data_IF_642484823596
#
_entry.id   IF_642484823596
#
_cell.length_a   1.000
_cell.length_b   1.000
_cell.length_c   1.000
_cell.angle_alpha   90.00
_cell.angle_beta   90.00
_cell.angle_gamma   90.00
#
_symmetry.space_group_name_H-M   'P 1'
#
loop_
_entity.id
_entity.type
_entity.pdbx_description
1 polymer ?
#
# COMPACT_ATOMS: atom_id res chain seq x y z
N UNK A 1 13.25 -14.75 -2.92
CA UNK A 1 14.20 -14.96 -1.45
C UNK A 1 13.45 -16.12 -0.74
N UNK A 2 12.05 -16.56 -0.97
CA UNK A 2 11.34 -17.50 -0.19
C UNK A 2 11.01 -18.89 -0.98
N UNK A 3 11.40 -18.67 -2.28
CA UNK A 3 10.67 -19.88 -3.48
C UNK A 3 9.51 -19.16 -3.26
N UNK A 4 8.69 -18.19 -2.91
CA UNK A 4 7.30 -17.97 -3.15
C UNK A 4 6.61 -17.90 -4.49
N UNK A 5 5.22 -17.99 -5.01
CA UNK A 5 4.79 -17.16 -6.39
C UNK A 5 4.14 -16.16 -5.84
N UNK A 6 4.20 -15.29 -6.43
CA UNK A 6 3.93 -13.55 -6.43
C UNK A 6 2.67 -13.09 -7.12
N UNK A 7 2.03 -12.62 -6.72
CA UNK A 7 0.83 -11.59 -7.21
C UNK A 7 1.23 -10.72 -6.64
N UNK A 8 0.82 -9.53 -8.03
CA UNK A 8 1.43 -8.20 -7.84
C UNK A 8 -0.15 -7.50 -8.26
N UNK A 9 -0.89 -7.05 -7.32
CA UNK A 9 -2.11 -6.09 -8.01
C UNK A 9 -1.41 -4.55 -7.62
N UNK A 10 -1.04 -4.37 -8.86
CA UNK A 10 -0.28 -2.77 -8.75
C UNK A 10 -0.59 -1.71 -9.96
N UNK A 11 -1.32 -0.37 -10.02
CA UNK A 11 -1.44 0.30 -10.94
C UNK A 11 -1.06 1.99 -10.51
N UNK A 12 -0.35 2.66 -11.63
CA UNK A 12 0.72 3.46 -10.98
C UNK A 12 -0.45 4.64 -11.07
N UNK A 13 -0.33 5.26 -10.42
CA UNK A 13 -0.96 6.48 -10.02
C UNK A 13 -2.81 6.66 -9.57
N UNK A 14 -2.97 5.03 -9.15
CA UNK A 14 -4.16 4.93 -8.01
C UNK A 14 -3.43 5.23 -6.67
N UNK A 15 -4.47 5.35 -5.86
CA UNK A 15 -4.91 5.91 -4.55
C UNK A 15 -6.28 5.24 -3.78
N UNK A 16 -6.39 5.26 -2.72
CA UNK A 16 -7.52 4.96 -1.92
C UNK A 16 -9.04 5.66 -1.49
N UNK A 17 -8.79 7.34 -1.82
CA UNK A 17 -9.36 8.07 -1.36
C UNK A 17 -9.32 8.96 -2.65
N UNK A 18 -8.49 8.99 -3.58
CA UNK A 18 -8.11 9.86 -4.85
C UNK A 18 -6.85 9.71 -5.34
N UNK A 19 -6.75 9.07 -7.03
CA UNK A 19 -5.69 9.19 -7.51
C UNK A 19 -4.83 10.56 -7.90
N UNK A 20 -3.81 10.35 -8.87
CA UNK A 20 -2.98 11.46 -9.00
C UNK A 20 -3.08 11.84 -10.30
N UNK A 21 -4.29 11.40 -11.04
CA UNK A 21 -5.42 12.09 -12.04
C UNK A 21 -6.46 11.81 -12.07
N UNK A 22 -6.60 13.47 -11.55
CA UNK A 22 -7.81 13.46 -10.69
C UNK A 22 -9.30 13.23 -11.42
N UNK A 23 -9.07 13.18 -13.29
CA UNK A 23 -10.27 12.93 -13.57
C UNK A 23 -10.85 11.38 -13.85
N UNK A 24 -9.71 10.50 -13.29
CA UNK A 24 -10.14 8.86 -12.99
C UNK A 24 -10.52 8.38 -11.78
N UNK A 25 -11.47 8.23 -11.64
CA UNK A 25 -12.02 7.93 -10.39
C UNK A 25 -12.54 6.55 -9.81
N UNK A 26 -11.45 5.69 -10.92
CA UNK A 26 -11.57 4.52 -10.37
C UNK A 26 -10.25 3.60 -9.25
N UNK A 27 -10.65 3.28 -8.29
CA UNK A 27 -9.53 3.45 -7.04
C UNK A 27 -8.81 2.12 -7.05
N UNK A 28 -7.48 2.16 -6.28
CA UNK A 28 -7.22 0.72 -6.01
C UNK A 28 -8.15 -0.35 -5.35
N UNK A 29 -8.99 0.26 -4.39
CA UNK A 29 -9.33 -1.34 -3.81
C UNK A 29 -11.02 -1.56 -4.87
N UNK A 30 -11.56 -0.88 -5.69
CA UNK A 30 -12.07 -1.97 -6.94
C UNK A 30 -10.99 -2.57 -7.43
N UNK A 31 -9.80 -1.82 -8.26
CA UNK A 31 -8.63 -3.06 -9.22
C UNK A 31 -8.79 -4.52 -8.11
N UNK A 32 -8.75 -3.58 -7.33
CA UNK A 32 -8.32 -5.04 -6.11
C UNK A 32 -9.25 -6.17 -6.39
N UNK A 33 -10.39 -6.26 -6.43
CA UNK A 33 -11.61 -6.84 -6.65
C UNK A 33 -11.05 -7.46 -8.66
N UNK A 34 -10.45 -7.12 -9.16
CA UNK A 34 -10.59 -7.25 -10.77
C UNK A 34 -9.43 -8.30 -11.21
N UNK A 35 -10.11 -9.29 -11.99
CA UNK A 35 -8.75 -10.19 -12.73
C UNK A 35 -8.26 -9.34 -13.83
N UNK A 36 -8.85 -9.04 -14.42
CA UNK A 36 -8.52 -7.95 -15.51
C UNK A 36 -8.85 -6.44 -15.56
N UNK A 37 -7.76 -6.02 -14.96
CA UNK A 37 -7.76 -4.31 -14.63
C UNK A 37 -8.54 -3.30 -15.51
N UNK A 38 -8.73 -3.78 -16.98
CA UNK A 38 -8.89 -3.09 -17.94
C UNK A 38 -10.45 -3.16 -18.11
N UNK A 39 -11.35 -4.38 -17.31
CA UNK A 39 -12.34 -5.19 -17.79
C UNK A 39 -13.35 -4.83 -16.50
N UNK A 40 -14.29 -3.82 -16.64
CA UNK A 40 -14.79 -3.41 -15.17
C UNK A 40 -15.75 -4.84 -14.74
N UNK A 41 -16.17 -5.72 -15.56
CA UNK A 41 -16.71 -6.86 -15.35
C UNK A 41 -16.52 -8.18 -14.75
N UNK A 42 -14.58 -7.75 -14.90
CA UNK A 42 -14.12 -9.20 -14.52
C UNK A 42 -14.34 -8.84 -12.92
N UNK A 43 -13.69 -10.38 -12.23
CA UNK A 43 -13.61 -10.80 -10.83
C UNK A 43 -12.61 -11.46 -10.03
N UNK A 44 -12.21 -11.57 -9.64
CA UNK A 44 -10.92 -11.77 -8.76
C UNK A 44 -11.65 -12.51 -7.94
N UNK A 45 -11.08 -14.33 -7.82
CA UNK A 45 -11.47 -14.92 -6.77
C UNK A 45 -10.49 -15.80 -6.61
N UNK A 46 -9.69 -15.44 -5.82
CA UNK A 46 -8.24 -16.60 -5.24
C UNK A 46 -8.58 -18.26 -5.42
N UNK A 47 -7.89 -19.06 -6.92
CA UNK A 47 -8.03 -20.26 -6.75
C UNK A 47 -8.51 -20.81 -5.34
N UNK A 48 -9.00 -22.11 -5.06
CA UNK A 48 -8.28 -22.73 -4.16
C UNK A 48 -7.41 -23.44 -3.68
N UNK A 49 -6.77 -23.03 -2.42
CA UNK A 49 -5.41 -23.31 -2.04
C UNK A 49 -4.47 -22.50 -2.48
N UNK A 50 -4.45 -21.15 -3.28
CA UNK A 50 -4.26 -20.04 -3.59
C UNK A 50 -3.98 -18.77 -2.90
N UNK A 51 -4.63 -19.21 -1.13
CA UNK A 51 -4.92 -17.84 -0.29
C UNK A 51 -2.89 -17.51 -0.18
N UNK A 52 -2.66 -16.02 0.05
CA UNK A 52 -1.01 -15.75 0.27
C UNK A 52 -1.21 -15.86 1.61
N UNK A 53 0.08 -16.32 2.06
CA UNK A 53 0.05 -16.71 3.33
C UNK A 53 0.88 -15.17 4.16
N UNK A 54 1.37 -14.24 3.00
CA UNK A 54 1.54 -12.80 3.27
C UNK A 54 1.12 -11.63 2.47
N UNK A 55 0.88 -10.45 2.62
CA UNK A 55 -0.14 -9.73 1.62
C UNK A 55 1.15 -8.33 2.43
N UNK A 56 1.26 -7.49 1.69
CA UNK A 56 2.06 -6.10 1.47
C UNK A 56 1.66 -5.08 0.36
N UNK A 57 1.16 -4.23 1.51
CA UNK A 57 -0.48 -3.09 1.31
C UNK A 57 1.15 -2.06 1.34
N UNK A 58 1.48 -0.94 0.53
CA UNK A 58 2.24 -0.05 0.06
C UNK A 58 1.19 0.98 -0.67
N UNK A 59 0.38 1.62 -0.34
CA UNK A 59 -0.92 2.62 -0.57
C UNK A 59 -0.76 3.93 0.13
N UNK A 60 -0.78 4.95 -0.52
CA UNK A 60 -1.38 6.42 -0.36
C UNK A 60 -0.47 7.30 -0.66
N UNK A 61 0.50 7.12 -1.01
CA UNK A 61 1.27 8.47 -1.86
C UNK A 61 0.62 8.78 -3.17
N UNK A 62 -0.29 8.51 -3.98
CA UNK A 62 -1.41 9.35 -4.59
C UNK A 62 -2.06 9.78 -4.37
N UNK A 63 -3.00 9.45 -2.80
CA UNK A 63 -3.82 10.61 -2.12
C UNK A 63 -3.25 12.03 -1.67
N UNK A 64 -2.20 12.02 -1.34
CA UNK A 64 -1.34 12.95 -1.00
C UNK A 64 -0.80 14.00 -1.73
N UNK A 65 -0.52 13.58 -2.96
CA UNK A 65 0.30 13.89 -3.87
C UNK A 65 -0.33 14.94 -4.83
N UNK A 66 0.82 16.00 -5.39
CA UNK A 66 -0.16 17.08 -6.08
C UNK A 66 -0.96 16.71 -7.15
N UNK A 67 -2.72 16.56 -6.93
CA UNK A 67 -3.05 15.98 -8.42
C UNK A 67 -2.68 16.82 -9.83
N UNK A 68 -3.33 15.94 -10.48
CA UNK A 68 -3.22 16.85 -11.91
C UNK A 68 -4.50 16.28 -12.74
N UNK A 69 -4.72 17.21 -14.02
CA UNK A 69 -4.10 18.58 -14.02
C UNK A 69 -4.53 19.69 -13.48
N UNK A 70 -5.43 19.33 -12.27
CA UNK A 70 -6.19 20.30 -11.61
C UNK A 70 -6.05 19.30 -9.61
N UNK A 71 -5.38 20.75 -8.81
CA UNK A 71 -4.69 19.87 -7.68
C UNK A 71 -6.18 20.41 -6.65
N UNK A 72 -6.47 19.81 -6.03
CA UNK A 72 -8.19 20.46 -5.32
C UNK A 72 -7.60 19.98 -3.89
N UNK A 73 -6.02 19.64 -3.19
CA UNK A 73 -5.63 19.26 -2.36
C UNK A 73 -6.16 17.84 -1.95
N UNK A 74 -6.02 17.27 -0.80
CA UNK A 74 -5.88 15.32 -0.03
C UNK A 74 -7.03 15.87 0.44
N UNK A 75 -7.99 14.10 0.44
CA UNK A 75 -9.13 14.27 1.31
C UNK A 75 -8.73 14.83 2.60
N UNK A 76 -9.76 14.82 4.07
CA UNK A 76 -9.32 14.38 4.68
C UNK A 76 -8.66 13.79 5.52
N UNK A 77 -7.54 14.00 6.61
CA UNK A 77 -6.86 12.75 7.20
C UNK A 77 -7.83 11.64 7.80
N UNK A 78 -9.07 11.96 7.95
CA UNK A 78 -10.04 11.27 8.71
C UNK A 78 -10.61 10.52 7.78
N UNK A 79 -10.94 11.21 6.57
CA UNK A 79 -11.51 9.86 5.24
C UNK A 79 -10.34 9.16 4.98
N UNK A 80 -8.91 9.34 4.92
CA UNK A 80 -7.93 8.43 4.38
C UNK A 80 -7.85 7.40 5.57
N UNK A 81 -8.02 7.86 6.52
CA UNK A 81 -7.76 6.83 8.03
C UNK A 81 -8.81 6.08 7.62
N UNK A 82 -10.44 5.95 7.28
CA UNK A 82 -11.60 5.42 6.91
C UNK A 82 -11.66 4.25 5.76
N UNK A 83 -11.22 4.99 4.46
CA UNK A 83 -10.96 4.70 3.43
C UNK A 83 -9.63 3.50 3.79
N UNK A 84 -8.28 3.78 4.35
CA UNK A 84 -7.36 2.57 4.68
C UNK A 84 -7.40 1.95 5.73
N UNK A 85 -8.61 1.71 6.69
CA UNK A 85 -9.22 1.04 7.69
C UNK A 85 -10.28 -0.55 6.99
N UNK A 86 -10.85 0.42 6.27
CA UNK A 86 -11.85 -0.21 4.99
C UNK A 86 -11.13 -1.65 4.31
N UNK A 87 -10.11 -0.50 3.67
CA UNK A 87 -9.44 -1.45 2.56
C UNK A 87 -8.80 -3.00 3.55
N UNK A 88 -7.83 -2.58 4.27
CA UNK A 88 -7.20 -3.30 5.19
C UNK A 88 -8.35 -4.97 5.67
N UNK A 89 -9.39 -4.41 6.13
CA UNK A 89 -10.60 -4.98 6.47
C UNK A 89 -11.08 -6.21 5.48
N UNK A 90 -11.11 -5.64 3.92
CA UNK A 90 -11.42 -5.91 2.72
C UNK A 90 -10.77 -6.98 2.88
N UNK A 91 -8.99 -7.05 2.36
CA UNK A 91 -8.25 -7.78 2.67
C UNK A 91 -8.38 -8.89 3.69
N UNK A 92 -8.17 -8.41 4.46
CA UNK A 92 -8.55 -9.72 5.58
C UNK A 92 -9.41 -10.48 5.54
N UNK A 93 -11.15 -10.25 5.13
CA UNK A 93 -12.29 -10.73 4.72
C UNK A 93 -11.58 -12.09 3.45
N UNK A 94 -11.12 -11.23 2.98
CA UNK A 94 -10.87 -11.99 1.53
C UNK A 94 -9.36 -13.31 2.01
N UNK A 95 -8.55 -12.74 2.78
CA UNK A 95 -7.29 -14.02 3.05
C UNK A 95 -7.55 -13.74 4.89
N UNK A 96 -8.28 -14.86 5.45
CA UNK A 96 -8.41 -14.63 7.09
C UNK A 96 -6.83 -15.01 7.71
N UNK A 97 -6.20 -15.81 7.40
CA UNK A 97 -5.23 -16.29 7.81
C UNK A 97 -3.83 -15.65 7.30
N UNK A 98 -4.02 -14.65 6.57
CA UNK A 98 -2.87 -14.00 5.72
C UNK A 98 -2.07 -13.51 7.06
N UNK A 99 -0.98 -12.87 6.85
CA UNK A 99 0.02 -11.83 7.69
C UNK A 99 -0.08 -10.45 6.47
N UNK A 100 -0.43 -9.42 7.23
CA UNK A 100 -0.63 -8.40 6.36
C UNK A 100 0.07 -7.55 6.61
N UNK A 101 1.26 -6.95 6.27
CA UNK A 101 2.41 -5.42 6.41
C UNK A 101 1.34 -4.51 5.81
N UNK A 102 1.29 -3.56 6.34
CA UNK A 102 1.05 -1.83 6.19
C UNK A 102 2.18 -1.14 6.08
N UNK A 103 2.64 -0.47 4.57
CA UNK A 103 4.21 -0.45 4.64
C UNK A 103 3.96 1.16 4.04
N UNK A 104 4.90 2.06 4.96
CA UNK A 104 5.24 2.94 4.46
C UNK A 104 6.12 3.20 3.05
N UNK A 105 5.99 4.00 2.11
CA UNK A 105 7.13 3.49 1.26
C UNK A 105 8.18 4.41 1.61
N UNK A 106 9.53 3.99 1.02
CA UNK A 106 10.64 5.00 0.84
C UNK A 106 10.20 6.22 0.20
N UNK A 107 9.60 6.48 -1.10
CA UNK A 107 9.16 7.17 -2.12
C UNK A 107 8.29 8.99 -1.14
N UNK A 108 7.85 8.35 -0.27
CA UNK A 108 7.16 9.27 0.56
C UNK A 108 7.73 10.43 1.68
N UNK A 109 7.37 11.76 1.82
CA UNK A 109 8.19 12.34 2.76
C UNK A 109 6.98 13.23 3.32
N UNK A 110 7.44 14.07 4.21
CA UNK A 110 6.93 14.95 5.34
C UNK A 110 6.94 16.41 4.20
N UNK A 111 8.55 16.60 3.93
CA UNK A 111 8.51 17.47 2.90
C UNK A 111 8.38 17.93 1.92
N UNK A 112 7.80 17.10 0.64
CA UNK A 112 6.68 17.04 -0.09
C UNK A 112 6.19 16.35 -0.33
N UNK A 113 4.80 17.04 -1.08
CA UNK A 113 4.15 18.16 -0.95
C UNK A 113 4.14 19.00 0.42
N UNK A 114 4.70 20.16 0.50
CA UNK A 114 4.49 20.89 1.50
C UNK A 114 3.54 21.27 2.00
N UNK A 115 2.83 20.77 3.56
CA UNK A 115 1.73 21.09 4.19
C UNK A 115 0.74 19.88 4.18
N UNK A 116 0.95 18.65 3.54
CA UNK A 116 0.70 17.63 3.30
C UNK A 116 0.47 16.29 4.25
N UNK A 117 1.53 16.69 4.75
CA UNK A 117 2.51 15.42 5.69
C UNK A 117 1.68 14.07 5.54
N UNK A 118 2.29 13.80 4.07
CA UNK A 118 2.18 12.38 3.61
C UNK A 118 2.70 11.32 4.27
N UNK A 119 3.81 11.60 4.64
CA UNK A 119 4.40 10.53 4.83
C UNK A 119 3.77 9.80 6.45
N UNK A 120 3.45 11.47 7.30
CA UNK A 120 3.01 10.72 8.86
C UNK A 120 1.54 10.34 8.77
N UNK A 121 0.74 11.05 7.10
CA UNK A 121 -0.56 10.43 7.48
C UNK A 121 -1.12 8.73 7.10
N UNK A 122 0.05 8.75 6.44
CA UNK A 122 -0.25 7.45 5.70
C UNK A 122 0.64 6.24 7.08
N UNK A 123 1.81 6.78 7.65
CA UNK A 123 1.74 6.09 8.95
C UNK A 123 1.22 6.44 9.80
N UNK A 124 0.11 7.22 10.01
CA UNK A 124 -0.83 7.21 10.91
C UNK A 124 -2.43 6.45 11.08
N UNK A 125 -2.71 5.89 10.11
CA UNK A 125 -3.96 5.79 9.01
C UNK A 125 -3.00 3.89 8.90
N UNK A 126 -2.00 3.92 9.11
CA UNK A 126 -1.48 2.28 9.06
C UNK A 126 -1.59 1.72 10.84
N UNK A 127 -0.99 3.06 11.06
CA UNK A 127 -0.79 2.61 12.83
C UNK A 127 -2.43 2.06 13.18
N UNK A 128 -3.16 3.52 13.37
CA UNK A 128 -4.82 2.77 13.60
C UNK A 128 -4.98 2.10 12.60
N UNK A 129 -5.16 1.72 12.14
CA UNK A 129 -5.48 0.32 11.16
C UNK A 129 -5.02 -1.02 12.32
N UNK A 130 -3.78 -0.71 12.21
CA UNK A 130 -3.18 -2.27 13.39
C UNK A 130 -3.93 -2.20 14.71
N UNK A 131 -4.03 -1.02 15.06
CA UNK A 131 -4.25 -0.77 16.51
C UNK A 131 -5.82 -1.07 16.22
N UNK A 132 -6.85 -0.83 15.41
CA UNK A 132 -8.17 -1.56 15.17
C UNK A 132 -8.01 -3.03 15.03
N UNK A 133 -7.36 -3.14 14.25
CA UNK A 133 -7.14 -5.04 14.16
C UNK A 133 -6.62 -5.92 15.16
N UNK A 134 -5.86 -5.59 16.07
CA UNK A 134 -5.46 -5.82 16.99
C UNK A 134 -6.68 -5.39 18.60
N UNK A 135 -7.45 -4.68 18.59
CA UNK A 135 -8.48 -4.60 19.24
C UNK A 135 -9.41 -5.35 18.97
N UNK A 136 -9.82 -5.73 17.63
CA UNK A 136 -10.67 -6.96 16.99
C UNK A 136 -10.29 -8.35 17.16
N UNK A 137 -8.84 -8.41 18.14
CA UNK A 137 -8.26 -10.08 18.22
C UNK A 137 -7.52 -10.28 16.84
N UNK A 138 -7.07 -9.77 15.86
CA UNK A 138 -5.98 -9.84 14.96
C UNK A 138 -4.71 -9.39 15.10
N UNK A 139 -4.14 -9.99 15.75
CA UNK A 139 -2.99 -9.94 15.91
C UNK A 139 -1.62 -10.30 14.25
N UNK A 140 -2.49 -10.45 13.78
CA UNK A 140 -1.73 -10.20 12.28
C UNK A 140 -1.77 -9.52 11.08
N UNK A 141 -1.73 -8.39 11.59
CA UNK A 141 -1.59 -6.79 10.73
C UNK A 141 -0.45 -6.31 11.72
N UNK A 142 0.76 -5.63 10.99
CA UNK A 142 1.38 -5.18 11.35
C UNK A 142 1.54 -3.50 10.16
N UNK A 143 2.61 -2.97 10.91
CA UNK A 143 3.29 -1.51 10.24
C UNK A 143 4.77 -1.60 10.39
N UNK A 144 5.02 -1.68 9.40
CA UNK A 144 6.59 -1.05 8.82
C UNK A 144 6.79 -0.19 7.38
N UNK A 145 7.75 1.02 8.59
CA UNK A 145 8.28 1.56 8.07
C UNK A 145 9.46 1.81 7.13
N UNK A 146 9.25 1.84 5.95
CA UNK A 146 10.74 2.04 5.03
C UNK A 146 11.61 3.15 5.39
N UNK A 147 12.96 2.73 5.57
CA UNK A 147 13.76 4.45 5.44
C UNK A 147 13.38 5.36 4.59
N UNK A 148 13.40 6.13 4.75
CA UNK A 148 12.87 7.46 3.48
C UNK A 148 14.15 6.93 2.39
N UNK A 149 13.98 7.10 1.63
CA UNK A 149 14.66 7.31 -0.12
C UNK A 149 15.78 8.71 -0.42
N UNK A 150 16.81 8.57 -0.16
CA UNK A 150 17.71 9.33 -0.40
C UNK A 150 17.53 10.25 -2.32
N UNK A 151 17.90 11.04 -2.57
CA UNK A 151 18.37 11.52 -3.84
C UNK A 151 18.69 10.73 -5.23
N UNK A 152 19.86 9.58 -3.97
CA UNK A 152 20.60 9.16 -5.26
C UNK A 152 19.86 7.98 -5.38
N UNK A 153 18.82 7.86 -4.70
CA UNK A 153 18.27 6.30 -4.94
C UNK A 153 16.71 6.49 -5.96
N UNK A 154 16.52 7.36 -6.06
CA UNK A 154 15.03 8.12 -6.77
C UNK A 154 15.48 8.58 -8.66
N UNK A 155 15.99 7.75 -9.33
CA UNK A 155 17.15 8.25 -10.40
C UNK A 155 16.66 7.59 -11.16
N UNK A 156 15.51 6.27 -11.00
CA UNK A 156 14.60 6.24 -12.47
C UNK A 156 14.01 6.73 -13.02
N UNK A 157 12.96 6.93 -13.80
CA UNK A 157 12.15 7.50 -14.61
C UNK A 157 10.98 8.33 -13.75
N UNK A 158 10.60 9.31 -13.82
CA UNK A 158 9.78 10.41 -13.01
C UNK A 158 9.87 10.22 -11.51
N UNK A 159 11.52 10.09 -11.03
CA UNK A 159 12.09 10.14 -9.92
C UNK A 159 11.76 8.51 -8.88
N UNK A 160 11.08 7.78 -9.53
CA UNK A 160 11.03 6.26 -9.36
C UNK A 160 12.26 5.97 -8.46
N UNK A 161 11.40 4.94 -7.58
CA UNK A 161 13.12 3.76 -6.44
C UNK A 161 13.85 2.91 -7.78
N UNK A 162 15.30 3.51 -7.97
CA UNK A 162 16.04 2.58 -8.56
C UNK A 162 16.28 0.78 -8.11
N UNK A 163 16.68 0.16 -8.59
CA UNK A 163 16.97 -1.20 -8.58
C UNK A 163 17.52 -1.60 -7.67
N UNK A 164 18.56 -0.72 -6.97
CA UNK A 164 19.83 -0.62 -5.51
C UNK A 164 18.52 -0.11 -4.28
N UNK A 165 17.44 0.80 -4.20
CA UNK A 165 17.05 1.22 -3.37
C UNK A 165 15.37 -0.40 -2.98
N UNK A 166 15.45 -1.08 -4.37
CA UNK A 166 14.31 -2.11 -4.39
C UNK A 166 14.97 -3.01 -3.91
N UNK A 167 16.55 -3.39 -4.04
CA UNK A 167 16.88 -4.35 -3.42
C UNK A 167 16.88 -4.51 -1.78
N UNK A 168 17.49 -2.89 -1.07
CA UNK A 168 17.12 -2.90 0.06
C UNK A 168 16.15 -2.94 0.71
N UNK A 169 14.87 -2.20 0.21
CA UNK A 169 13.60 -2.65 0.69
C UNK A 169 13.56 -4.05 1.43
N UNK A 170 13.87 -4.70 -0.42
CA UNK A 170 13.64 -6.40 -0.16
C UNK A 170 14.54 -6.82 1.08
N UNK A 171 16.06 -6.32 1.40
CA UNK A 171 16.51 -7.03 2.38
C UNK A 171 16.22 -6.65 3.58
N UNK A 172 15.58 -5.41 3.79
CA UNK A 172 15.07 -4.93 4.82
C UNK A 172 13.26 -5.83 5.47
N UNK A 173 12.64 -6.43 4.43
CA UNK A 173 11.17 -6.94 4.63
C UNK A 173 11.23 -8.20 5.13
N UNK A 174 12.53 -9.34 3.98
CA UNK A 174 12.80 -10.38 4.46
C UNK A 174 12.73 -11.38 5.28
N UNK A 175 14.18 -10.39 6.50
CA UNK A 175 13.62 -11.19 7.93
C UNK A 175 12.53 -10.72 8.01
N UNK A 176 11.80 -9.53 8.70
CA UNK A 176 10.47 -9.58 8.89
C UNK A 176 9.18 -10.92 8.73
N UNK A 177 9.24 -11.13 7.36
CA UNK A 177 8.76 -12.31 6.62
C UNK A 177 9.09 -13.68 7.88
N UNK A 178 10.39 -13.58 7.95
CA UNK A 178 10.55 -15.07 8.22
C UNK A 178 10.75 -15.22 9.70
N UNK A 179 10.40 -14.06 10.19
CA UNK A 179 10.06 -13.88 12.21
C UNK A 179 8.79 -14.34 12.15
N UNK A 180 7.73 -14.15 11.11
CA UNK A 180 6.22 -14.42 11.28
C UNK A 180 5.81 -15.28 10.56
N UNK A 181 6.50 -16.10 9.60
CA UNK A 181 6.27 -17.29 8.57
C UNK A 181 6.84 -18.63 8.84
N UNK A 182 8.02 -18.03 9.69
CA UNK A 182 9.24 -19.39 9.94
C UNK A 182 9.87 -19.79 8.39
N UNK A 183 9.51 -18.82 7.58
CA UNK A 183 10.17 -18.99 6.05
C UNK A 183 11.71 -18.82 6.08
#
# INVERSE_FOLDING_TARGET
RFGADVVAVNYSGKGLTQNLYRPDTLLLPTLYHRALADDPASTWSSPAGTAPDAVFLMVGANDFTIGVPVDNGPASYADFEAAYKAFVADIRSTYPAAHVWCLVSPGVSDAFPVGRNMRSNIRNAAAATVAARAAAGDGRVYLYELPEAEASDKTACDYHPNAALHQRMADTLAPLVTSKLGW
#
